data_IF_687933474058
#
_entry.id   IF_687933474058
#
_cell.length_a   1.000
_cell.length_b   1.000
_cell.length_c   1.000
_cell.angle_alpha   90.00
_cell.angle_beta   90.00
_cell.angle_gamma   90.00
#
_symmetry.space_group_name_H-M   'P 1'
#
loop_
_entity.id
_entity.type
_entity.pdbx_description
1 polymer ?
#
# COMPACT_ATOMS: atom_id res chain seq x y z
N UNK A 1 13.55 33.10 -3.59
CA UNK A 1 12.29 32.78 -4.02
C UNK A 1 11.32 33.08 -4.18
N UNK A 2 11.08 34.26 -3.56
CA UNK A 2 10.19 35.53 -3.46
C UNK A 2 9.39 36.15 -4.20
N UNK A 3 10.41 36.46 -5.06
CA UNK A 3 10.17 36.20 -6.47
C UNK A 3 9.21 35.18 -7.36
N UNK A 4 9.17 34.52 -6.68
CA UNK A 4 8.55 33.25 -7.61
C UNK A 4 7.16 33.11 -7.07
N UNK A 5 7.23 33.37 -6.28
CA UNK A 5 5.44 33.15 -5.49
C UNK A 5 5.05 34.75 -5.81
N UNK A 6 6.05 35.81 -6.13
CA UNK A 6 5.09 37.26 -6.54
C UNK A 6 4.70 36.88 -8.49
N UNK A 7 5.53 36.07 -8.79
CA UNK A 7 4.57 35.68 -10.64
C UNK A 7 3.95 35.14 -10.50
N UNK A 8 3.74 33.64 -9.56
CA UNK A 8 2.42 32.94 -9.81
C UNK A 8 1.49 33.55 -9.32
N UNK A 9 1.61 34.88 -8.37
CA UNK A 9 0.20 34.78 -7.72
C UNK A 9 -0.25 36.26 -8.97
N UNK A 10 0.87 36.69 -9.43
CA UNK A 10 0.58 38.05 -10.81
C UNK A 10 -0.20 37.22 -12.25
N UNK A 11 0.01 35.72 -12.09
CA UNK A 11 -0.39 35.08 -13.28
C UNK A 11 -1.45 34.74 -12.76
N UNK A 12 -2.67 35.09 -11.92
CA UNK A 12 -3.60 34.31 -11.41
C UNK A 12 -3.87 32.93 -10.57
N UNK A 13 -2.48 32.52 -10.36
CA UNK A 13 -2.86 31.38 -9.17
C UNK A 13 -3.05 31.67 -7.86
N UNK A 14 -3.48 30.93 -7.40
CA UNK A 14 -4.05 31.07 -6.08
C UNK A 14 -2.94 30.92 -4.69
N UNK A 15 -1.91 30.18 -4.97
CA UNK A 15 -0.92 29.93 -4.49
C UNK A 15 0.30 29.61 -4.50
N UNK A 16 1.23 29.46 -3.79
CA UNK A 16 2.84 29.19 -4.57
C UNK A 16 3.51 27.88 -3.37
N UNK A 17 3.59 26.16 -3.70
CA UNK A 17 4.96 26.29 -2.84
C UNK A 17 6.17 25.61 -3.86
N UNK A 18 7.24 26.29 -3.38
CA UNK A 18 8.71 25.50 -3.60
C UNK A 18 8.74 24.46 -3.10
N UNK A 19 9.61 23.74 -4.56
CA UNK A 19 10.53 22.72 -4.30
C UNK A 19 11.79 22.80 -3.06
N UNK A 20 11.88 21.61 -2.75
CA UNK A 20 11.45 20.04 -2.57
C UNK A 20 9.79 20.58 -1.76
N UNK A 21 9.20 19.86 -1.97
CA UNK A 21 7.59 19.67 -1.46
C UNK A 21 7.65 19.21 -0.18
N UNK A 22 7.48 20.06 0.87
CA UNK A 22 7.60 19.81 2.38
C UNK A 22 6.02 19.23 2.62
N UNK A 23 5.80 17.92 3.06
CA UNK A 23 4.54 17.74 3.27
C UNK A 23 3.68 18.63 4.22
N UNK A 24 4.15 19.15 5.48
CA UNK A 24 3.55 20.17 6.49
C UNK A 24 2.90 21.20 6.04
N UNK A 25 3.76 21.88 5.09
CA UNK A 25 3.61 23.00 3.97
C UNK A 25 2.15 22.46 2.86
N UNK A 26 2.57 21.72 2.80
CA UNK A 26 1.26 21.26 1.57
C UNK A 26 -0.17 21.41 2.57
N UNK A 27 -0.23 20.67 3.36
CA UNK A 27 -1.52 20.07 4.60
C UNK A 27 -2.14 21.50 4.24
N UNK A 28 -1.47 22.22 5.36
CA UNK A 28 -1.52 23.57 5.56
C UNK A 28 -2.26 24.41 4.28
N UNK A 29 -1.23 24.52 3.04
CA UNK A 29 -2.11 24.98 1.87
C UNK A 29 -3.61 24.38 1.49
N UNK A 30 -3.62 22.80 1.48
CA UNK A 30 -4.98 22.09 1.03
C UNK A 30 -5.90 23.03 1.90
N UNK A 31 -6.08 23.07 3.26
CA UNK A 31 -6.41 23.53 4.43
C UNK A 31 -7.09 24.65 4.06
N UNK A 32 -6.82 25.73 3.77
CA UNK A 32 -6.62 27.05 3.55
C UNK A 32 -7.49 27.47 2.20
N UNK A 33 -7.37 26.88 1.08
CA UNK A 33 -7.63 26.71 0.05
C UNK A 33 -9.23 25.46 -0.88
N UNK A 34 -9.41 24.18 -0.15
CA UNK A 34 -9.92 23.74 -0.32
C UNK A 34 -11.43 23.84 0.58
N UNK A 35 -12.48 24.42 0.20
CA UNK A 35 -13.48 24.52 0.52
C UNK A 35 -13.79 23.24 2.17
N UNK A 36 -14.10 23.45 3.22
CA UNK A 36 -15.06 22.69 3.83
C UNK A 36 -15.94 22.46 3.26
N UNK A 37 -16.45 22.02 1.97
CA UNK A 37 -17.88 21.36 1.99
C UNK A 37 -18.04 19.86 2.67
N UNK A 38 -19.12 20.17 3.47
CA UNK A 38 -19.85 19.09 4.02
C UNK A 38 -19.64 17.49 3.95
N UNK A 39 -19.05 17.36 4.77
CA UNK A 39 -19.16 16.03 5.48
C UNK A 39 -19.69 14.64 4.10
N UNK A 40 -18.48 14.34 2.91
CA UNK A 40 -18.72 13.18 3.16
C UNK A 40 -18.23 12.56 4.14
N UNK A 41 -19.53 12.00 4.98
CA UNK A 41 -19.95 11.02 5.73
C UNK A 41 -18.26 10.43 5.99
N UNK A 42 -18.16 10.73 7.65
CA UNK A 42 -17.39 9.77 8.20
C UNK A 42 -17.90 8.45 8.06
N UNK A 43 -17.92 7.95 6.40
CA UNK A 43 -17.42 6.79 6.16
C UNK A 43 -16.12 6.38 7.13
N UNK A 44 -15.99 5.75 7.85
CA UNK A 44 -14.98 5.26 8.74
C UNK A 44 -13.78 5.27 8.14
N UNK A 45 -12.76 6.46 8.31
CA UNK A 45 -11.32 5.97 7.70
C UNK A 45 -11.17 4.37 7.71
N UNK A 46 -11.45 3.54 6.66
CA UNK A 46 -11.17 2.38 6.91
C UNK A 46 -9.49 2.30 6.69
N UNK A 47 -9.24 1.70 7.92
CA UNK A 47 -7.50 1.52 8.32
C UNK A 47 -7.05 1.35 7.06
N UNK A 48 -5.70 1.74 6.56
CA UNK A 48 -5.43 1.81 5.29
C UNK A 48 -5.38 0.02 5.19
N UNK A 49 -5.09 -0.54 6.08
CA UNK A 49 -5.07 -2.19 6.43
C UNK A 49 -6.53 -2.79 5.82
N UNK A 50 -7.59 -1.97 5.53
CA UNK A 50 -8.64 -3.07 5.02
C UNK A 50 -8.57 -2.86 3.85
N UNK A 51 -7.69 -1.81 2.72
CA UNK A 51 -8.21 -1.60 1.74
C UNK A 51 -7.34 -2.91 1.18
N UNK A 52 -8.44 -3.92 0.28
CA UNK A 52 -7.86 -5.34 -0.42
C UNK A 52 -7.30 -4.70 -1.46
N UNK A 53 -7.36 -3.73 -2.17
CA UNK A 53 -6.75 -3.30 -3.31
C UNK A 53 -7.16 -1.72 -3.77
N UNK A 54 -6.02 -0.78 -3.93
CA UNK A 54 -6.41 0.54 -4.55
C UNK A 54 -5.77 0.66 -6.24
N UNK A 55 -6.92 0.73 -7.31
CA UNK A 55 -6.42 -0.09 -8.38
C UNK A 55 -5.88 2.16 -8.59
N UNK A 56 -6.49 2.84 -8.09
CA UNK A 56 -5.78 4.06 -8.42
C UNK A 56 -4.80 4.59 -8.20
N UNK A 57 -4.44 4.09 -6.54
CA UNK A 57 -3.20 4.03 -6.42
C UNK A 57 -2.32 3.56 -7.59
N UNK A 58 -2.72 1.98 -7.65
CA UNK A 58 -1.57 1.15 -8.31
C UNK A 58 -1.13 1.77 -9.92
N UNK A 59 -2.63 2.74 -10.47
CA UNK A 59 -2.55 3.17 -11.98
C UNK A 59 -1.41 4.66 -11.82
N UNK A 60 -1.35 5.31 -10.74
CA UNK A 60 -0.82 6.59 -10.61
C UNK A 60 0.46 6.28 -10.55
N UNK A 61 1.13 5.60 -9.70
CA UNK A 61 2.44 4.97 -9.56
C UNK A 61 3.22 4.66 -10.72
N UNK A 62 2.51 4.20 -11.92
CA UNK A 62 3.02 3.42 -12.81
C UNK A 62 3.02 4.51 -14.44
N UNK A 63 2.15 5.92 -13.69
CA UNK A 63 1.93 6.91 -14.64
C UNK A 63 0.83 7.10 -15.40
N UNK A 64 -0.26 5.90 -15.34
CA UNK A 64 -1.29 5.34 -16.43
C UNK A 64 -0.37 4.37 -17.03
N UNK A 65 0.46 3.53 -17.37
CA UNK A 65 1.30 2.73 -18.48
C UNK A 65 -0.04 1.16 -18.03
N UNK A 66 -0.78 1.37 -18.56
CA UNK A 66 -2.00 -0.31 -18.02
C UNK A 66 -1.03 -1.59 -18.54
N UNK A 67 -0.31 -1.20 -19.43
CA UNK A 67 0.48 -2.56 -20.24
C UNK A 67 1.47 -2.93 -19.23
N UNK A 68 1.76 -1.69 -18.55
CA UNK A 68 2.70 -2.39 -17.23
C UNK A 68 2.74 -3.00 -16.36
N UNK A 69 1.42 -2.32 -15.74
CA UNK A 69 0.54 -2.59 -14.79
C UNK A 69 0.17 -3.75 -14.69
N UNK A 70 -0.58 -4.60 -16.03
CA UNK A 70 -0.70 -5.89 -16.77
C UNK A 70 0.22 -6.92 -16.17
N UNK A 71 1.49 -6.43 -16.43
CA UNK A 71 2.71 -7.41 -16.22
C UNK A 71 3.18 -7.15 -14.76
N UNK A 72 3.27 -6.20 -14.27
CA UNK A 72 3.31 -6.57 -12.67
C UNK A 72 2.17 -7.00 -11.97
N UNK A 73 1.06 -6.74 -11.76
CA UNK A 73 0.37 -7.75 -11.33
C UNK A 73 0.26 -9.02 -11.75
N UNK A 74 0.55 -9.75 -13.06
CA UNK A 74 0.98 -11.10 -13.29
C UNK A 74 2.34 -11.27 -12.46
N UNK A 75 3.21 -10.51 -12.59
CA UNK A 75 5.09 -10.99 -11.52
C UNK A 75 4.42 -11.18 -10.39
N UNK A 76 3.56 -10.43 -9.81
CA UNK A 76 3.45 -10.14 -8.15
C UNK A 76 3.03 -11.41 -7.95
N UNK A 77 1.28 -11.83 -8.66
CA UNK A 77 0.67 -12.96 -8.31
C UNK A 77 1.53 -14.30 -8.49
N UNK A 78 1.85 -14.21 -9.63
CA UNK A 78 2.96 -15.46 -8.97
C UNK A 78 4.23 -15.61 -8.18
N UNK A 79 5.31 -14.36 -8.00
CA UNK A 79 5.77 -14.69 -7.22
C UNK A 79 5.71 -14.82 -5.68
N UNK A 80 4.10 -13.72 -5.33
CA UNK A 80 3.52 -13.97 -3.89
C UNK A 80 3.08 -15.42 -4.00
N UNK A 81 2.07 -16.43 -4.38
CA UNK A 81 1.90 -17.59 -4.69
C UNK A 81 2.77 -18.51 -4.43
N UNK A 82 4.30 -18.11 -4.45
CA UNK A 82 5.49 -19.47 -4.35
C UNK A 82 5.70 -18.83 -2.75
N UNK A 83 5.97 -17.79 -2.76
CA UNK A 83 6.22 -17.29 -1.53
C UNK A 83 5.33 -17.51 -0.12
N UNK A 84 4.35 -17.33 -0.11
CA UNK A 84 3.14 -17.90 0.45
C UNK A 84 3.39 -19.54 1.06
N UNK A 85 3.43 -20.10 0.11
CA UNK A 85 3.55 -21.71 0.01
C UNK A 85 4.96 -21.76 1.18
N UNK A 86 5.98 -21.46 1.10
CA UNK A 86 7.29 -21.11 1.17
C UNK A 86 6.99 -20.71 3.10
N UNK A 87 6.21 -19.72 3.10
CA UNK A 87 6.09 -18.95 4.75
C UNK A 87 5.37 -20.08 5.16
N UNK A 88 4.25 -20.85 4.93
CA UNK A 88 3.15 -21.44 5.85
C UNK A 88 4.08 -22.85 6.41
N UNK A 89 5.46 -23.51 5.23
CA UNK A 89 6.08 -24.56 5.55
C UNK A 89 6.85 -24.27 6.61
N UNK A 90 7.56 -22.46 6.46
CA UNK A 90 8.49 -21.90 7.79
C UNK A 90 7.79 -22.17 8.82
N UNK A 91 6.56 -21.65 8.59
CA UNK A 91 5.77 -21.64 10.28
C UNK A 91 5.66 -23.05 10.76
N UNK A 92 5.28 -24.11 10.20
CA UNK A 92 5.07 -25.41 10.53
C UNK A 92 6.63 -26.08 11.12
N UNK A 93 7.98 -25.45 9.98
CA UNK A 93 9.34 -25.97 10.82
C UNK A 93 9.59 -24.39 11.73
N UNK A 94 8.85 -23.99 11.98
CA UNK A 94 9.15 -22.87 13.52
C UNK A 94 10.60 -21.95 12.84
N UNK A 95 10.77 -21.79 12.03
CA UNK A 95 11.98 -21.32 11.18
C UNK A 95 12.06 -19.56 11.36
N UNK A 96 11.68 -19.17 12.02
CA UNK A 96 11.64 -17.41 12.81
C UNK A 96 12.60 -16.90 11.71
N UNK A 97 13.93 -16.95 11.02
CA UNK A 97 14.47 -16.20 10.00
C UNK A 97 13.60 -16.51 8.77
N UNK A 98 13.30 -17.39 8.35
CA UNK A 98 12.65 -17.44 6.98
C UNK A 98 11.47 -16.69 7.16
N UNK A 99 10.59 -16.97 8.29
CA UNK A 99 9.34 -16.29 8.48
C UNK A 99 9.41 -14.78 8.39
N UNK A 100 10.54 -14.47 9.11
CA UNK A 100 10.85 -12.86 8.64
C UNK A 100 11.67 -12.30 7.18
N UNK A 101 11.81 -12.98 6.57
CA UNK A 101 12.79 -12.50 5.30
C UNK A 101 11.75 -12.97 4.40
N UNK A 102 10.51 -13.59 4.12
CA UNK A 102 9.80 -13.93 3.04
C UNK A 102 8.98 -13.06 3.41
N UNK A 103 8.70 -12.54 4.60
CA UNK A 103 6.94 -11.30 5.02
C UNK A 103 7.60 -10.14 4.53
N UNK A 104 8.73 -9.75 5.11
CA UNK A 104 9.24 -8.45 4.44
C UNK A 104 9.43 -8.24 2.70
N UNK A 105 9.77 -8.83 2.12
CA UNK A 105 10.01 -8.60 0.42
C UNK A 105 8.19 -8.64 0.31
N UNK A 106 7.26 -9.05 1.00
CA UNK A 106 5.67 -9.60 0.37
C UNK A 106 4.90 -8.57 0.69
N UNK A 107 5.18 -7.54 2.48
CA UNK A 107 4.84 -6.39 2.28
C UNK A 107 5.09 -5.24 1.39
N UNK A 108 6.03 -5.10 1.23
CA UNK A 108 6.83 -3.99 -0.18
C UNK A 108 6.20 -4.76 -1.22
N UNK A 109 6.01 -5.90 -1.59
CA UNK A 109 5.49 -5.66 -2.89
C UNK A 109 4.00 -5.42 -2.82
N UNK A 110 3.15 -5.99 -1.75
CA UNK A 110 1.89 -5.51 -2.32
C UNK A 110 1.71 -4.45 -1.70
N UNK A 111 2.30 -3.58 -1.28
CA UNK A 111 2.19 -1.72 -1.26
C UNK A 111 1.93 -1.26 -2.54
N UNK A 112 3.30 -1.81 -3.14
CA UNK A 112 3.77 -1.38 -4.41
C UNK A 112 2.29 -1.46 -5.63
N UNK A 113 1.48 -2.42 -5.47
CA UNK A 113 0.33 -2.72 -6.07
C UNK A 113 -0.85 -2.55 -5.72
N UNK A 114 -0.80 -1.51 -4.47
CA UNK A 114 -2.08 -1.30 -3.59
C UNK A 114 -2.97 -1.79 -2.92
N UNK A 115 -2.03 -3.91 -2.73
CA UNK A 115 -2.90 -4.22 -1.65
C UNK A 115 -2.47 -4.20 -0.26
N UNK A 116 -3.11 -3.16 0.18
CA UNK A 116 -2.41 -2.58 1.99
C UNK A 116 -3.20 -3.47 3.06
N UNK A 117 -3.72 -4.55 2.58
CA UNK A 117 -4.58 -4.94 3.96
C UNK A 117 -3.68 -6.26 3.55
N UNK A 118 -3.05 -6.85 2.84
CA UNK A 118 -2.51 -7.87 2.28
C UNK A 118 -0.64 -7.49 2.97
N UNK A 119 -0.55 -6.71 2.59
CA UNK A 119 0.94 -5.54 3.09
C UNK A 119 0.74 -5.60 5.01
N UNK A 120 -0.36 -5.04 5.14
CA UNK A 120 0.07 -5.06 6.79
C UNK A 120 -0.24 -6.13 7.48
N UNK A 121 -0.68 -7.51 6.87
CA UNK A 121 -0.91 -8.50 7.29
C UNK A 121 0.43 -9.54 7.25
N UNK A 122 1.19 -9.21 5.88
CA UNK A 122 2.63 -9.80 6.07
C UNK A 122 3.45 -8.72 7.01
N UNK A 123 3.48 -7.24 7.36
CA UNK A 123 3.80 -6.98 8.20
C UNK A 123 3.87 -7.14 10.04
N UNK A 124 2.60 -7.96 10.16
CA UNK A 124 2.53 -8.56 11.25
C UNK A 124 2.82 -9.55 11.27
N UNK A 125 3.14 -10.80 10.64
CA UNK A 125 3.86 -11.83 10.23
C UNK A 125 5.72 -11.31 10.87
N UNK A 126 5.83 -10.66 9.92
CA UNK A 126 7.42 -9.86 10.07
C UNK A 126 7.92 -9.84 11.73
N UNK A 127 6.76 -8.85 11.86
CA UNK A 127 6.97 -8.63 13.61
C UNK A 127 6.94 -9.76 14.36
N UNK A 128 5.63 -10.52 14.17
CA UNK A 128 5.49 -12.11 14.94
C UNK A 128 6.71 -12.88 14.85
N UNK A 129 7.20 -12.68 13.57
CA UNK A 129 8.89 -14.11 13.35
C UNK A 129 9.85 -13.18 14.24
N UNK A 130 9.84 -11.90 14.62
CA UNK A 130 11.01 -11.48 14.63
C UNK A 130 11.09 -11.61 16.16
N UNK A 131 9.69 -11.26 16.53
CA UNK A 131 9.58 -10.70 18.32
C UNK A 131 9.61 -12.88 18.79
N UNK A 132 9.42 -13.74 18.04
CA UNK A 132 9.32 -15.29 18.04
C UNK A 132 7.99 -15.46 18.61
N UNK A 133 6.93 -14.54 18.49
CA UNK A 133 5.38 -14.66 18.78
C UNK A 133 4.81 -16.14 18.28
N UNK A 134 4.69 -17.02 17.93
CA UNK A 134 4.39 -18.27 16.73
C UNK A 134 2.80 -18.54 17.58
N UNK A 135 2.33 -18.71 18.72
CA UNK A 135 1.18 -18.47 19.47
C UNK A 135 0.02 -17.63 18.38
N UNK A 136 0.05 -16.60 17.55
CA UNK A 136 -0.60 -15.94 16.79
C UNK A 136 -0.16 -16.07 15.89
N UNK A 137 1.21 -16.57 14.96
CA UNK A 137 1.36 -16.39 13.73
C UNK A 137 0.18 -18.17 12.78
N UNK A 138 -0.32 -19.06 13.30
CA UNK A 138 -1.25 -19.44 12.81
C UNK A 138 -2.66 -18.78 12.10
N UNK A 139 -3.02 -17.84 12.95
CA UNK A 139 -4.20 -16.86 12.66
C UNK A 139 -3.48 -16.03 12.05
N UNK A 140 -2.51 -15.47 12.04
CA UNK A 140 -1.91 -14.59 11.10
C UNK A 140 -1.39 -15.05 9.49
N UNK A 141 -1.14 -16.27 9.60
CA UNK A 141 -0.92 -17.03 7.52
C UNK A 141 -2.14 -17.21 7.40
N UNK A 142 -3.50 -17.82 7.96
CA UNK A 142 -4.75 -17.50 7.04
C UNK A 142 -5.22 -16.46 7.34
N UNK A 143 -5.23 -15.42 7.22
CA UNK A 143 -5.80 -13.76 7.37
C UNK A 143 -4.90 -13.68 6.32
N UNK A 144 -3.42 -14.16 5.93
CA UNK A 144 -2.27 -13.52 4.99
C UNK A 144 -3.12 -14.52 3.66
N UNK A 145 -3.58 -14.86 3.99
CA UNK A 145 -4.33 -16.29 2.95
C UNK A 145 -5.54 -15.81 2.38
N UNK A 146 -6.13 -15.34 3.29
CA UNK A 146 -7.92 -14.56 2.94
C UNK A 146 -7.02 -13.18 2.01
N UNK A 147 -6.61 -12.32 2.69
CA UNK A 147 -6.65 -11.02 2.22
C UNK A 147 -5.66 -11.27 0.62
N UNK A 148 -4.46 -12.42 0.81
CA UNK A 148 -3.70 -12.58 -0.70
C UNK A 148 -5.05 -12.86 -2.12
N UNK A 149 -5.77 -13.97 -1.37
CA UNK A 149 -6.50 -14.56 -2.74
C UNK A 149 -8.07 -13.15 -3.14
N UNK A 150 -8.46 -12.46 -1.87
CA UNK A 150 -8.69 -11.27 -2.21
C UNK A 150 -8.12 -10.32 -3.32
N UNK A 151 -7.43 -9.80 -2.70
CA UNK A 151 -6.49 -8.83 -3.96
C UNK A 151 -6.02 -9.70 -5.17
N UNK A 152 -6.04 -11.08 -5.53
CA UNK A 152 -5.68 -11.75 -6.67
C UNK A 152 -7.05 -11.99 -6.94
N UNK A 153 -7.76 -11.41 -6.72
CA UNK A 153 -9.74 -11.58 -7.56
C UNK A 153 -9.85 -10.31 -7.76
N UNK A 154 -9.13 -9.69 -7.27
CA UNK A 154 -9.38 -7.88 -7.49
C UNK A 154 -8.76 -7.06 -8.30
N UNK A 155 -7.35 -8.11 -8.34
CA UNK A 155 -6.26 -7.76 -9.73
C UNK A 155 -6.53 -8.66 -11.46
N UNK A 156 -7.21 -9.99 -10.84
CA UNK A 156 -7.76 -10.59 -12.07
C UNK A 156 -8.89 -9.85 -12.49
N UNK A 157 -9.54 -9.01 -12.10
CA UNK A 157 -11.27 -8.73 -12.18
C UNK A 157 -11.34 -7.04 -12.97
N UNK A 158 -10.07 -6.33 -12.24
CA UNK A 158 -9.89 -4.97 -12.26
C UNK A 158 -8.30 -4.81 -13.94
N UNK A 159 -7.59 -5.32 -13.52
CA UNK A 159 -6.35 -5.28 -14.13
C UNK A 159 -6.07 -6.32 -15.51
N UNK A 160 -6.11 -7.43 -15.35
CA UNK A 160 -5.45 -9.11 -16.18
C UNK A 160 -6.92 -9.01 -17.38
#
# INVERSE_FOLDING_TARGET
MQGDRKKCISAGMDDYIAKPVELIHLEQMLKQWLPEKDHLTTSKFKNNEDIIFDQLAFKSQLLGKDKLMVKIARAFINDTELKMKQLSASIETRDLSKITALAHPMKGAAATVGGMAFSSQAHRIEIAGSEGELKQMAQLDSELKENFAQLKSALEESVL
#
